data_IF_057067460559
#
_entry.id   IF_057067460559
#
_cell.length_a   1.000
_cell.length_b   1.000
_cell.length_c   1.000
_cell.angle_alpha   90.00
_cell.angle_beta   90.00
_cell.angle_gamma   90.00
#
_symmetry.space_group_name_H-M   'P 1'
#
loop_
_entity.id
_entity.type
_entity.pdbx_description
1 polymer ?
#
# COMPACT_ATOMS: atom_id res chain seq x y z
N UNK A 1 29.25 22.76 66.77
CA UNK A 1 28.34 21.50 66.63
C UNK A 1 27.65 21.71 65.20
N UNK A 2 27.69 22.09 64.16
CA UNK A 2 26.98 22.44 63.12
C UNK A 2 27.26 21.68 61.94
N UNK A 3 29.41 21.77 62.14
CA UNK A 3 29.95 20.81 60.90
C UNK A 3 29.46 19.68 60.27
N UNK A 4 29.26 18.79 61.33
CA UNK A 4 29.25 17.13 61.24
C UNK A 4 27.47 17.12 60.82
N UNK A 5 26.60 17.41 61.04
CA UNK A 5 25.08 17.74 60.50
C UNK A 5 25.40 18.42 59.16
N UNK A 6 25.97 19.42 58.56
CA UNK A 6 26.05 19.18 57.42
C UNK A 6 26.69 18.10 55.92
N UNK A 7 27.78 17.21 56.90
CA UNK A 7 28.60 16.15 56.54
C UNK A 7 27.10 15.07 56.20
N UNK A 8 26.22 15.03 56.93
CA UNK A 8 25.52 13.73 56.98
C UNK A 8 24.59 13.99 56.04
N UNK A 9 23.79 15.47 55.87
CA UNK A 9 23.33 15.29 54.81
C UNK A 9 23.46 14.84 53.33
N UNK A 10 24.69 15.89 53.38
CA UNK A 10 25.37 15.12 51.70
C UNK A 10 25.59 13.68 51.88
N UNK A 11 25.58 12.72 52.98
CA UNK A 11 25.77 11.70 52.69
C UNK A 11 24.46 10.77 51.97
N UNK A 12 23.32 11.58 52.48
CA UNK A 12 22.25 10.92 52.14
C UNK A 12 21.48 11.54 50.32
N UNK A 13 21.88 12.28 50.25
CA UNK A 13 21.93 12.75 48.70
C UNK A 13 22.48 11.73 47.45
N UNK A 14 23.76 10.82 48.19
CA UNK A 14 24.25 9.90 47.11
C UNK A 14 23.67 8.21 47.27
N UNK A 15 22.84 8.05 48.26
CA UNK A 15 21.45 7.32 48.01
C UNK A 15 20.53 7.25 46.88
N UNK A 16 20.55 8.21 46.19
CA UNK A 16 19.75 8.20 44.91
C UNK A 16 19.47 7.25 44.08
N UNK A 17 18.21 6.33 44.32
CA UNK A 17 18.37 4.90 43.65
C UNK A 17 19.08 4.91 42.39
N UNK A 18 20.03 4.19 42.34
CA UNK A 18 20.11 3.52 41.22
C UNK A 18 19.34 2.10 41.23
N UNK A 19 17.87 2.64 40.69
CA UNK A 19 17.22 1.51 40.12
C UNK A 19 17.75 0.80 39.04
N UNK A 20 18.21 -0.65 39.42
CA UNK A 20 18.57 -1.56 38.58
C UNK A 20 17.84 -1.29 37.08
N UNK A 21 18.47 -0.75 35.90
CA UNK A 21 17.79 -1.09 34.91
C UNK A 21 18.06 -2.63 34.60
N UNK A 22 16.99 -3.20 34.28
CA UNK A 22 17.07 -4.46 34.36
C UNK A 22 17.26 -4.48 32.70
N UNK A 23 18.66 -4.69 32.10
CA UNK A 23 18.87 -4.87 30.85
C UNK A 23 18.40 -6.14 30.39
N UNK A 24 17.61 -7.48 31.33
CA UNK A 24 17.52 -8.38 30.53
C UNK A 24 15.95 -8.04 30.09
N UNK A 25 15.11 -7.43 30.49
CA UNK A 25 13.84 -6.05 29.40
C UNK A 25 14.17 -6.16 27.92
N UNK A 26 15.58 -6.18 27.74
CA UNK A 26 15.85 -5.54 26.19
C UNK A 26 15.60 -6.51 25.68
N UNK A 27 16.11 -8.10 26.26
CA UNK A 27 15.36 -9.31 25.10
C UNK A 27 14.13 -9.55 24.81
N UNK A 28 13.36 -8.92 25.51
CA UNK A 28 12.17 -8.89 25.37
C UNK A 28 11.27 -8.12 24.50
N UNK A 29 12.00 -7.12 24.21
CA UNK A 29 11.45 -6.31 23.12
C UNK A 29 11.34 -6.56 21.88
N UNK A 30 10.24 -6.92 21.78
CA UNK A 30 10.43 -7.26 20.12
C UNK A 30 9.68 -6.40 19.41
N UNK A 31 10.62 -5.70 18.15
CA UNK A 31 10.10 -4.75 17.55
C UNK A 31 9.57 -5.37 16.59
N UNK A 32 8.05 -5.06 16.63
CA UNK A 32 7.46 -5.22 14.78
C UNK A 32 7.26 -4.02 14.08
N UNK A 33 8.24 -3.51 13.42
CA UNK A 33 7.86 -2.16 12.30
C UNK A 33 7.34 -2.32 11.39
N UNK A 34 6.44 -1.24 11.37
CA UNK A 34 5.58 -1.16 10.53
C UNK A 34 5.41 0.20 9.44
N UNK A 35 5.84 -0.45 7.77
CA UNK A 35 6.33 0.50 7.06
C UNK A 35 5.04 0.94 5.97
N UNK A 36 4.24 1.67 5.69
CA UNK A 36 3.63 2.58 5.15
C UNK A 36 3.79 3.25 4.04
N UNK A 37 3.74 2.97 2.58
CA UNK A 37 4.23 3.50 1.37
C UNK A 37 3.19 3.43 0.50
N UNK A 38 3.16 4.76 -0.48
CA UNK A 38 2.11 4.42 -1.49
C UNK A 38 2.78 3.40 -2.45
N UNK A 39 2.03 3.33 -3.14
CA UNK A 39 2.16 2.02 -4.78
C UNK A 39 2.07 2.83 -5.49
N UNK A 40 1.00 3.23 -6.35
CA UNK A 40 0.79 3.73 -7.59
C UNK A 40 -0.61 4.61 -7.42
N UNK A 41 -0.80 5.49 -8.24
CA UNK A 41 -2.20 6.59 -8.17
C UNK A 41 -2.36 6.87 -9.91
N UNK A 42 -3.24 7.01 -10.47
CA UNK A 42 -3.88 7.43 -11.47
C UNK A 42 -5.01 8.43 -11.46
N UNK A 43 -5.50 9.14 -12.46
CA UNK A 43 -6.33 10.03 -13.03
C UNK A 43 -6.67 10.56 -14.05
N UNK A 44 -7.79 9.61 -14.75
CA UNK A 44 -7.77 9.39 -16.14
C UNK A 44 -9.21 10.23 -16.22
N UNK A 45 -8.91 11.77 -17.53
CA UNK A 45 -10.21 12.20 -17.65
C UNK A 45 -10.78 11.30 -18.84
N UNK A 46 -12.10 11.53 -18.76
CA UNK A 46 -13.51 10.29 -19.48
C UNK A 46 -13.06 11.02 -21.06
N UNK A 47 -12.48 12.02 -21.45
CA UNK A 47 -12.19 12.11 -22.98
C UNK A 47 -10.47 11.97 -23.39
N UNK A 48 -10.37 11.25 -22.02
CA UNK A 48 -8.80 10.20 -22.63
C UNK A 48 -8.99 9.34 -22.64
N UNK A 49 -10.42 8.57 -22.60
CA UNK A 49 -10.56 7.31 -23.17
C UNK A 49 -11.02 7.60 -24.85
N UNK A 50 -10.91 8.58 -25.15
CA UNK A 50 -11.64 9.32 -26.70
C UNK A 50 -10.31 9.32 -27.54
N UNK A 51 -9.51 8.67 -28.87
CA UNK A 51 -8.57 9.39 -29.46
C UNK A 51 -9.52 8.94 -30.84
N UNK A 52 -9.24 10.48 -31.42
CA UNK A 52 -9.38 10.98 -32.33
C UNK A 52 -11.27 10.78 -32.86
N UNK A 53 -11.94 10.65 -31.88
CA UNK A 53 -13.42 10.22 -31.80
C UNK A 53 -13.42 9.04 -31.44
N UNK A 54 -12.63 8.16 -31.77
CA UNK A 54 -13.21 6.59 -31.44
C UNK A 54 -13.21 6.29 -29.60
N UNK A 55 -14.11 5.60 -29.22
CA UNK A 55 -13.57 4.98 -27.73
C UNK A 55 -12.66 4.08 -27.64
N UNK A 56 -11.38 4.15 -26.60
CA UNK A 56 -10.80 3.56 -26.73
C UNK A 56 -11.44 2.07 -25.34
N UNK A 57 -11.70 1.21 -26.19
CA UNK A 57 -12.41 -0.26 -24.63
C UNK A 57 -11.14 -0.18 -23.70
N UNK A 58 -9.97 -0.55 -24.03
CA UNK A 58 -9.02 -1.05 -23.35
C UNK A 58 -7.98 0.06 -23.19
N UNK A 59 -7.83 0.14 -21.66
CA UNK A 59 -6.47 1.18 -21.63
C UNK A 59 -5.54 0.44 -20.25
N UNK A 60 -4.41 0.60 -21.06
CA UNK A 60 -3.66 0.12 -19.32
C UNK A 60 -2.35 0.60 -19.60
N UNK A 61 -1.45 0.13 -18.39
CA UNK A 61 0.13 0.57 -17.98
C UNK A 61 0.40 -0.36 -17.36
N UNK A 62 1.67 -0.66 -17.25
CA UNK A 62 2.98 -1.37 -16.66
C UNK A 62 3.81 -0.77 -15.94
N UNK A 63 4.01 -0.88 -14.83
CA UNK A 63 5.35 -0.60 -13.56
C UNK A 63 5.95 -1.21 -13.17
N UNK A 64 7.35 -1.13 -13.12
CA UNK A 64 8.42 -1.84 -11.82
C UNK A 64 7.43 -2.30 -10.96
N UNK A 65 7.93 -3.57 -10.28
CA UNK A 65 7.54 -3.74 -8.81
C UNK A 65 8.55 -4.57 -7.97
N UNK A 66 9.38 -4.21 -7.61
CA UNK A 66 11.10 -4.98 -7.35
C UNK A 66 10.75 -4.55 -5.86
N UNK A 67 10.54 -4.09 -5.55
CA UNK A 67 10.71 -3.89 -4.01
C UNK A 67 10.90 -5.11 -3.07
N UNK A 68 9.95 -6.07 -3.39
CA UNK A 68 9.86 -7.64 -2.77
C UNK A 68 10.76 -8.47 -3.04
N UNK A 69 11.61 -8.16 -4.03
CA UNK A 69 13.07 -8.62 -4.75
C UNK A 69 13.93 -8.68 -3.91
N UNK A 70 14.32 -7.79 -3.13
CA UNK A 70 15.38 -7.77 -2.21
C UNK A 70 14.95 -8.74 -1.27
N UNK A 71 15.93 -9.42 -1.06
CA UNK A 71 16.30 -10.61 0.06
C UNK A 71 15.80 -10.39 1.75
N UNK A 72 17.29 -9.25 1.65
CA UNK A 72 17.32 -8.49 3.09
C UNK A 72 15.89 -7.73 3.12
N UNK A 73 15.28 -7.23 2.78
CA UNK A 73 13.84 -6.35 2.82
C UNK A 73 13.12 -7.57 3.00
N UNK A 74 12.93 -9.11 2.54
CA UNK A 74 11.83 -10.03 2.85
C UNK A 74 12.03 -11.13 3.90
N UNK A 75 13.67 -10.97 4.17
CA UNK A 75 13.64 -12.21 5.42
C UNK A 75 13.11 -11.96 6.53
N UNK A 76 12.25 -10.91 6.69
CA UNK A 76 11.61 -10.72 8.09
C UNK A 76 10.30 -9.84 7.88
N UNK A 77 10.08 -10.17 6.68
CA UNK A 77 8.59 -9.87 5.92
C UNK A 77 7.53 -10.94 6.60
N UNK A 78 6.17 -10.42 7.02
CA UNK A 78 5.15 -11.19 7.61
C UNK A 78 4.45 -11.47 7.07
N UNK A 79 3.68 -9.80 6.80
CA UNK A 79 2.57 -9.25 5.83
C UNK A 79 2.91 -8.01 5.22
N UNK A 80 1.79 -8.17 3.84
CA UNK A 80 1.80 -6.92 3.48
C UNK A 80 0.54 -6.83 3.12
N UNK A 81 -0.21 -5.65 3.54
CA UNK A 81 -1.66 -5.19 3.23
C UNK A 81 -1.40 -4.25 1.88
N UNK A 82 -2.10 -4.52 0.53
CA UNK A 82 -2.13 -3.54 -0.40
C UNK A 82 -3.33 -3.41 -0.68
N UNK A 83 -3.70 -1.74 -0.15
CA UNK A 83 -4.54 -1.38 -0.41
C UNK A 83 -4.96 -0.41 -1.83
N UNK A 84 -6.52 -0.86 -2.49
CA UNK A 84 -6.73 0.34 -3.93
C UNK A 84 -8.06 1.07 -3.17
N UNK A 85 -7.83 1.96 -3.81
CA UNK A 85 -9.42 3.09 -4.15
C UNK A 85 -9.75 3.68 -4.93
N UNK A 86 -10.87 3.09 -6.25
CA UNK A 86 -11.51 3.74 -7.13
C UNK A 86 -12.05 4.99 -6.58
N UNK A 87 -12.31 5.94 -7.45
CA UNK A 87 -13.21 7.02 -7.68
C UNK A 87 -14.00 7.44 -9.27
N UNK A 88 -14.82 6.67 -9.53
CA UNK A 88 -15.53 7.31 -10.67
C UNK A 88 -16.43 8.39 -10.62
N UNK A 89 -16.27 9.39 -11.22
CA UNK A 89 -17.24 10.43 -11.86
C UNK A 89 -17.44 10.33 -13.21
N UNK A 90 -16.98 9.67 -14.23
CA UNK A 90 -17.85 9.27 -15.31
C UNK A 90 -18.96 8.35 -15.42
N UNK A 91 -19.97 8.61 -16.29
CA UNK A 91 -21.33 8.11 -16.42
C UNK A 91 -20.96 6.89 -17.49
N UNK A 92 -20.09 6.46 -16.81
CA UNK A 92 -19.65 4.79 -18.10
C UNK A 92 -18.92 4.01 -16.40
N UNK A 93 -19.07 2.75 -16.63
CA UNK A 93 -18.84 1.50 -15.61
C UNK A 93 -17.34 0.84 -16.07
N UNK A 94 -16.51 0.24 -15.35
CA UNK A 94 -15.16 0.25 -15.48
C UNK A 94 -15.06 -1.61 -14.95
N UNK A 95 -14.47 -2.59 -16.09
CA UNK A 95 -13.67 -3.75 -14.83
C UNK A 95 -12.39 -3.03 -15.39
N UNK A 96 -11.65 -3.68 -14.10
CA UNK A 96 -10.34 -3.15 -13.56
C UNK A 96 -9.87 -4.53 -13.15
N UNK A 97 -8.48 -4.78 -14.10
CA UNK A 97 -7.93 -5.84 -13.50
C UNK A 97 -6.75 -5.42 -12.80
N UNK A 98 -5.67 -5.57 -11.83
CA UNK A 98 -4.83 -5.68 -11.40
C UNK A 98 -3.87 -7.28 -11.57
N UNK A 99 -2.62 -7.11 -12.42
CA UNK A 99 -1.88 -7.94 -12.58
C UNK A 99 -1.04 -7.92 -11.90
N UNK A 100 -0.06 -8.91 -11.36
CA UNK A 100 1.18 -9.07 -10.62
C UNK A 100 1.94 -10.24 -12.00
N UNK A 101 3.08 -9.38 -12.17
CA UNK A 101 4.10 -10.47 -13.33
C UNK A 101 5.07 -11.08 -12.70
N UNK A 102 5.56 -12.02 -13.56
CA UNK A 102 6.67 -12.41 -13.00
C UNK A 102 7.92 -12.02 -13.85
N UNK A 103 8.80 -12.15 -13.74
CA UNK A 103 10.27 -11.66 -14.77
C UNK A 103 10.01 -12.58 -16.16
N UNK A 104 9.53 -13.20 -16.60
CA UNK A 104 8.52 -13.31 -17.64
C UNK A 104 7.92 -13.02 -18.51
N UNK A 105 7.14 -11.64 -17.47
CA UNK A 105 5.80 -11.42 -17.90
C UNK A 105 4.68 -12.22 -17.37
N UNK A 106 4.60 -13.68 -17.17
CA UNK A 106 3.47 -14.17 -16.76
C UNK A 106 2.71 -13.93 -15.54
N UNK A 107 1.17 -14.28 -15.62
CA UNK A 107 0.46 -13.45 -15.20
C UNK A 107 0.42 -14.37 -13.93
N UNK A 108 1.19 -14.08 -12.57
CA UNK A 108 0.98 -14.86 -11.10
C UNK A 108 -0.08 -14.67 -10.45
N UNK A 109 -1.03 -13.69 -10.39
CA UNK A 109 -1.81 -13.47 -9.53
C UNK A 109 -2.60 -12.15 -9.87
N UNK A 110 -4.01 -12.04 -9.56
CA UNK A 110 -4.82 -10.92 -10.39
C UNK A 110 -5.81 -10.25 -9.32
N UNK A 111 -5.51 -8.67 -9.10
CA UNK A 111 -6.87 -8.51 -8.38
C UNK A 111 -8.03 -7.52 -9.48
N UNK A 112 -8.98 -8.19 -9.15
CA UNK A 112 -10.48 -7.86 -10.11
C UNK A 112 -11.34 -6.80 -9.34
N UNK A 113 -11.73 -6.25 -9.92
CA UNK A 113 -12.58 -4.49 -9.71
C UNK A 113 -13.51 -4.64 -10.27
N UNK A 114 -14.70 -3.95 -10.00
CA UNK A 114 -15.78 -3.60 -11.20
C UNK A 114 -15.95 -2.33 -10.27
N UNK A 115 -16.01 -1.06 -11.61
CA UNK A 115 -16.29 0.40 -10.50
C UNK A 115 -17.73 0.93 -11.49
N UNK A 116 -18.43 1.44 -10.67
CA UNK A 116 -19.96 1.25 -11.44
C UNK A 116 -19.85 3.08 -12.03
N UNK A 117 -20.86 3.24 -13.22
CA UNK A 117 -21.04 4.15 -13.81
C UNK A 117 -21.14 5.34 -12.40
N UNK A 118 -20.93 6.28 -12.73
CA UNK A 118 -21.17 7.65 -11.88
C UNK A 118 -22.71 7.70 -12.57
N UNK A 119 -23.91 8.15 -10.98
CA UNK A 119 -25.01 8.76 -11.41
C UNK A 119 -25.80 9.48 -10.01
N UNK A 120 -24.30 10.79 -9.95
CA UNK A 120 -24.74 11.86 -9.45
C UNK A 120 -24.26 11.76 -7.83
N UNK A 121 -23.96 10.57 -7.48
CA UNK A 121 -23.57 10.50 -6.01
C UNK A 121 -22.13 10.01 -6.19
N UNK A 122 -21.48 10.45 -5.09
CA UNK A 122 -20.31 9.75 -4.91
C UNK A 122 -20.05 8.00 -5.18
N UNK A 123 -18.85 7.61 -5.69
CA UNK A 123 -19.02 6.44 -5.79
C UNK A 123 -16.98 5.74 -5.62
N UNK A 124 -17.06 5.29 -4.70
CA UNK A 124 -15.91 5.32 -4.18
C UNK A 124 -15.55 3.21 -4.04
N UNK A 125 -14.81 2.47 -4.58
CA UNK A 125 -14.90 1.63 -4.70
C UNK A 125 -13.33 0.98 -4.02
N UNK A 126 -13.57 0.09 -2.82
CA UNK A 126 -12.35 0.19 -2.22
C UNK A 126 -11.83 -1.21 -1.50
N UNK A 127 -10.67 -2.15 -1.64
CA UNK A 127 -10.40 -3.21 -1.25
C UNK A 127 -9.08 -2.71 -0.80
N UNK A 128 -8.80 -4.44 0.42
CA UNK A 128 -7.82 -4.53 0.72
C UNK A 128 -7.01 -5.97 0.59
N UNK A 129 -6.11 -6.30 -0.36
CA UNK A 129 -5.55 -6.97 -0.35
C UNK A 129 -4.67 -7.61 0.52
N UNK A 130 -4.26 -8.64 1.53
CA UNK A 130 -3.42 -9.61 2.23
C UNK A 130 -2.71 -10.80 1.40
N UNK A 131 -1.63 -10.21 1.82
CA UNK A 131 -0.63 -11.37 1.46
C UNK A 131 0.60 -11.77 2.66
N UNK A 132 0.01 -13.28 2.99
CA UNK A 132 0.64 -13.52 4.26
C UNK A 132 1.05 -14.78 4.34
N UNK A 133 1.77 -15.62 5.01
CA UNK A 133 2.44 -16.74 4.65
C UNK A 133 2.72 -17.39 3.36
N UNK A 134 2.49 -18.62 2.62
CA UNK A 134 2.69 -18.97 1.45
C UNK A 134 2.00 -17.89 0.23
N UNK A 135 1.17 -16.59 0.40
CA UNK A 135 0.88 -15.84 -0.25
C UNK A 135 1.86 -14.90 -0.60
N UNK A 136 2.84 -14.68 0.69
CA UNK A 136 3.60 -13.89 0.45
C UNK A 136 4.65 -14.34 -0.80
N UNK A 137 5.17 -15.31 -1.25
CA UNK A 137 6.15 -15.61 -2.30
C UNK A 137 5.51 -15.07 -3.78
N UNK A 138 4.06 -14.78 -3.82
CA UNK A 138 3.40 -14.04 -4.82
C UNK A 138 4.20 -12.70 -5.11
N UNK A 139 4.09 -11.96 -3.96
CA UNK A 139 5.21 -10.49 -3.89
C UNK A 139 6.57 -10.67 -4.46
N UNK A 140 7.23 -11.69 -3.86
CA UNK A 140 8.80 -11.75 -4.16
C UNK A 140 9.10 -12.46 -5.15
N UNK A 141 7.99 -12.91 -6.00
CA UNK A 141 7.98 -13.64 -7.15
C UNK A 141 8.11 -12.15 -8.69
N UNK A 142 7.10 -10.94 -7.66
CA UNK A 142 6.29 -10.20 -8.53
C UNK A 142 7.73 -8.95 -9.13
N UNK A 143 7.78 -8.82 -10.88
CA UNK A 143 8.89 -8.06 -10.77
C UNK A 143 8.03 -6.99 -11.70
N UNK A 144 6.59 -7.11 -12.31
CA UNK A 144 5.68 -5.77 -12.51
C UNK A 144 4.55 -5.97 -12.26
N UNK A 145 3.48 -4.86 -12.01
CA UNK A 145 2.14 -4.87 -11.66
C UNK A 145 1.37 -3.69 -13.38
N UNK A 146 0.60 -5.16 -13.42
CA UNK A 146 -0.23 -4.26 -14.73
C UNK A 146 -1.69 -3.56 -14.82
N UNK A 147 -1.45 -2.22 -14.95
CA UNK A 147 -3.74 -1.93 -14.22
C UNK A 147 -4.35 -2.05 -16.22
N UNK A 148 -4.82 -3.10 -16.21
CA UNK A 148 -5.86 -2.73 -16.96
C UNK A 148 -7.42 -2.97 -17.18
N UNK A 149 -7.67 -1.66 -17.56
CA UNK A 149 -8.91 -1.13 -17.55
C UNK A 149 -9.96 -1.28 -19.01
N UNK A 150 -10.83 -1.46 -18.52
CA UNK A 150 -11.82 -1.93 -19.31
C UNK A 150 -13.20 -1.49 -19.83
N UNK A 151 -13.67 -0.54 -20.58
CA UNK A 151 -14.57 0.11 -20.29
C UNK A 151 -15.93 -1.09 -20.59
N UNK A 152 -16.85 -0.55 -19.60
CA UNK A 152 -18.51 -1.77 -19.69
C UNK A 152 -19.15 -0.81 -20.79
N UNK A 153 -20.08 -1.53 -21.41
CA UNK A 153 -21.10 -1.21 -22.08
C UNK A 153 -22.08 0.16 -21.86
N UNK A 154 -22.22 1.09 -22.21
CA UNK A 154 -23.02 2.31 -21.32
C UNK A 154 -23.12 3.65 -22.71
N UNK A 155 -23.38 4.28 -22.37
CA UNK A 155 -23.35 5.73 -22.99
C UNK A 155 -22.42 6.20 -23.17
N UNK A 156 -21.79 6.15 -24.46
CA UNK A 156 -20.64 6.51 -25.49
C UNK A 156 -20.06 7.79 -24.96
N UNK A 157 -18.80 7.76 -24.94
CA UNK A 157 -17.59 8.95 -24.32
C UNK A 157 -16.92 9.84 -25.95
N UNK A 158 -17.22 10.93 -25.55
CA UNK A 158 -16.71 11.89 -26.79
C UNK A 158 -15.53 12.52 -26.13
N UNK A 159 -14.83 13.85 -26.92
CA UNK A 159 -13.98 14.64 -26.55
C UNK A 159 -14.23 15.38 -25.68
N UNK A 160 -15.83 15.65 -25.41
CA UNK A 160 -15.96 16.85 -24.46
C UNK A 160 -16.92 16.08 -23.23
N UNK A 161 -16.60 14.60 -23.19
CA UNK A 161 -17.04 14.01 -22.02
C UNK A 161 -16.34 14.86 -20.26
N UNK A 162 -16.76 14.67 -19.36
CA UNK A 162 -16.72 14.95 -18.07
C UNK A 162 -16.75 13.76 -17.46
N UNK A 163 -15.87 14.31 -16.29
CA UNK A 163 -15.57 13.61 -14.95
C UNK A 163 -14.22 12.82 -15.31
N UNK A 164 -14.03 12.28 -14.22
CA UNK A 164 -12.65 11.01 -14.13
C UNK A 164 -12.42 9.95 -13.40
N UNK A 165 -11.46 8.94 -14.05
CA UNK A 165 -11.53 8.07 -12.88
C UNK A 165 -10.10 7.97 -12.26
N UNK A 166 -10.36 7.94 -10.94
CA UNK A 166 -9.04 8.36 -10.25
C UNK A 166 -9.43 6.70 -8.97
N UNK A 167 -7.66 6.68 -9.16
CA UNK A 167 -6.95 5.30 -8.28
C UNK A 167 -5.97 5.97 -7.50
N UNK A 168 -5.87 5.24 -6.20
CA UNK A 168 -5.10 5.65 -5.11
C UNK A 168 -4.68 4.16 -4.51
N UNK A 169 -3.38 3.88 -4.33
CA UNK A 169 -3.01 2.98 -3.52
C UNK A 169 -1.97 2.85 -2.70
N UNK A 170 -1.93 1.98 -1.75
CA UNK A 170 -0.52 1.89 -0.89
C UNK A 170 -0.36 0.24 -0.27
N UNK A 171 0.55 0.32 0.35
CA UNK A 171 1.28 -0.65 0.61
C UNK A 171 1.28 -0.78 2.26
N UNK A 172 0.95 -1.57 3.50
CA UNK A 172 1.10 -1.87 4.62
C UNK A 172 2.07 -3.01 4.74
N UNK A 173 3.00 -2.98 5.23
CA UNK A 173 4.21 -3.65 5.29
C UNK A 173 4.80 -3.90 6.63
N UNK A 174 4.55 -5.48 6.84
CA UNK A 174 4.71 -5.84 8.55
C UNK A 174 5.62 -6.39 8.90
N UNK A 175 6.96 -6.31 9.47
CA UNK A 175 7.87 -7.20 9.89
C UNK A 175 8.06 -8.03 11.24
N UNK A 176 8.78 -8.59 11.20
CA UNK A 176 9.23 -9.44 12.30
C UNK A 176 10.33 -8.42 12.61
N UNK A 177 10.78 -8.56 13.74
CA UNK A 177 11.71 -8.19 14.36
C UNK A 177 12.98 -9.67 15.22
N UNK A 178 14.03 -9.78 14.57
CA UNK A 178 15.06 -10.47 15.16
C UNK A 178 15.20 -10.64 16.88
#
# INVERSE_FOLDING_TARGET
MNKFFGIFILTFLFFSCSSDVDFDQANDLKLEPILVANLASFDILANQFVIGGVEQPLVGDVMNFKVFNDVDFTDNLRRTDLYFEFNNTINRAYTIDIYFLDANNAKIYTIPFVVPAYTGSPNVVTKTEVFENAKLDILKETEKIAFVIAMMPGPPLTDSSLGNLKMRSSATIYFEAQ
#
